data_IF_057737236590
#
_entry.id   IF_057737236590
#
_cell.length_a   1.000
_cell.length_b   1.000
_cell.length_c   1.000
_cell.angle_alpha   90.00
_cell.angle_beta   90.00
_cell.angle_gamma   90.00
#
_symmetry.space_group_name_H-M   'P 1'
#
loop_
_entity.id
_entity.type
_entity.pdbx_description
1 polymer ?
#
# COMPACT_ATOMS: atom_id res chain seq x y z
N UNK A 1 154.76 13.44 -34.62
CA UNK A 1 155.04 13.34 -36.13
C UNK A 1 153.40 13.44 -37.09
N UNK A 2 152.72 14.16 -37.52
CA UNK A 2 152.32 14.39 -38.80
C UNK A 2 152.83 15.36 -39.79
N UNK A 3 153.13 14.02 -40.65
CA UNK A 3 153.91 14.47 -42.17
C UNK A 3 153.02 14.87 -43.06
N UNK A 4 152.49 16.09 -43.16
CA UNK A 4 152.19 17.10 -44.34
C UNK A 4 151.21 16.61 -45.02
N UNK A 5 149.75 16.30 -43.80
CA UNK A 5 148.30 15.86 -44.30
C UNK A 5 147.55 17.26 -43.45
N UNK A 6 146.92 17.50 -44.27
CA UNK A 6 145.49 18.67 -43.82
C UNK A 6 144.75 17.74 -42.90
N UNK A 7 144.05 17.54 -41.52
CA UNK A 7 143.37 16.99 -40.97
C UNK A 7 142.77 17.59 -39.96
N UNK A 8 141.53 16.50 -39.47
CA UNK A 8 141.08 16.75 -37.80
C UNK A 8 141.44 15.52 -37.06
N UNK A 9 142.00 15.79 -36.03
CA UNK A 9 141.95 15.03 -34.56
C UNK A 9 141.49 15.68 -33.42
N UNK A 10 141.52 14.73 -32.44
CA UNK A 10 140.78 14.97 -31.30
C UNK A 10 142.40 14.79 -30.89
N UNK A 11 142.71 15.83 -29.28
CA UNK A 11 144.14 16.14 -29.39
C UNK A 11 143.69 16.39 -27.46
N UNK A 12 144.12 15.87 -26.78
CA UNK A 12 143.61 16.06 -25.41
C UNK A 12 145.37 17.27 -25.03
N UNK A 13 144.57 18.21 -24.85
CA UNK A 13 145.90 19.68 -24.34
C UNK A 13 145.62 20.46 -23.28
N UNK A 14 146.27 20.71 -22.33
CA UNK A 14 145.90 21.10 -20.66
C UNK A 14 145.07 20.34 -20.01
N UNK A 15 144.30 19.24 -20.10
CA UNK A 15 143.42 18.36 -19.68
C UNK A 15 141.94 18.63 -19.94
N UNK A 16 141.82 19.09 -21.33
CA UNK A 16 140.33 19.16 -21.85
C UNK A 16 140.81 18.94 -23.45
N UNK A 17 139.56 17.80 -23.88
CA UNK A 17 139.44 17.27 -25.30
C UNK A 17 139.28 18.47 -26.13
N UNK A 18 140.38 18.54 -27.04
CA UNK A 18 140.34 19.66 -27.72
C UNK A 18 140.08 18.99 -29.54
N UNK A 19 138.87 19.63 -29.98
CA UNK A 19 138.96 19.54 -31.57
C UNK A 19 140.23 20.12 -32.24
N UNK A 20 141.39 19.54 -32.77
CA UNK A 20 142.26 20.17 -33.37
C UNK A 20 142.53 20.20 -34.87
N UNK A 21 142.54 20.86 -35.53
CA UNK A 21 142.42 21.16 -36.89
C UNK A 21 143.91 21.40 -37.25
N UNK A 22 144.49 20.98 -38.42
CA UNK A 22 146.47 21.74 -38.39
C UNK A 22 146.49 21.54 -39.85
N UNK A 23 147.30 22.13 -40.58
CA UNK A 23 147.65 22.69 -42.02
C UNK A 23 148.61 23.17 -42.35
N UNK A 24 149.48 22.39 -43.04
CA UNK A 24 151.32 22.80 -43.34
C UNK A 24 151.12 24.31 -44.22
N UNK A 25 152.16 25.31 -43.46
CA UNK A 25 152.32 26.53 -44.43
C UNK A 25 153.58 26.15 -45.21
N UNK A 26 153.49 26.27 -46.59
CA UNK A 26 153.83 26.58 -47.75
C UNK A 26 155.41 27.41 -47.84
N UNK A 27 156.47 27.00 -47.79
CA UNK A 27 157.75 27.55 -47.92
C UNK A 27 158.55 28.13 -46.46
N UNK A 28 158.23 27.51 -45.56
CA UNK A 28 158.83 27.63 -44.38
C UNK A 28 159.26 25.44 -43.36
N UNK A 29 160.34 25.57 -42.85
CA UNK A 29 161.19 24.67 -43.04
C UNK A 29 160.63 23.43 -41.83
N UNK A 30 159.34 23.07 -41.99
CA UNK A 30 158.47 21.96 -41.36
C UNK A 30 157.16 22.85 -40.28
N UNK A 31 156.87 23.56 -40.78
CA UNK A 31 156.03 24.57 -39.56
C UNK A 31 154.81 24.18 -40.25
N UNK A 32 153.59 23.97 -39.09
CA UNK A 32 152.30 23.47 -38.83
C UNK A 32 151.62 24.50 -38.58
N UNK A 33 150.22 25.25 -39.14
CA UNK A 33 149.50 25.67 -38.25
C UNK A 33 148.30 24.58 -37.72
N UNK A 34 147.76 25.21 -36.56
CA UNK A 34 147.63 24.29 -35.53
C UNK A 34 146.34 24.78 -35.01
N UNK A 35 144.99 25.15 -35.07
CA UNK A 35 143.87 25.62 -34.69
C UNK A 35 143.11 24.73 -34.02
N UNK A 36 143.20 24.72 -32.59
CA UNK A 36 142.46 23.81 -31.22
C UNK A 36 141.18 24.65 -31.03
N UNK A 37 139.96 24.26 -31.25
CA UNK A 37 138.61 24.66 -30.25
C UNK A 37 138.49 23.62 -29.17
N UNK A 38 138.52 24.08 -27.84
CA UNK A 38 137.94 23.24 -27.06
C UNK A 38 136.38 22.85 -27.42
N UNK A 39 136.51 21.14 -26.79
CA UNK A 39 135.15 20.48 -27.60
C UNK A 39 133.91 20.66 -26.36
N UNK A 40 134.65 21.51 -24.88
CA UNK A 40 133.42 21.81 -23.98
C UNK A 40 132.88 23.00 -24.23
N UNK A 41 133.89 23.85 -24.90
CA UNK A 41 133.31 25.33 -25.01
C UNK A 41 132.69 25.55 -26.43
N UNK A 42 133.13 24.19 -27.36
CA UNK A 42 131.84 24.18 -28.77
C UNK A 42 130.86 23.43 -28.41
N UNK A 43 130.78 22.65 -27.59
CA UNK A 43 129.39 21.93 -27.39
C UNK A 43 128.55 22.25 -26.11
N UNK A 44 128.85 23.53 -25.34
CA UNK A 44 128.39 23.73 -24.22
C UNK A 44 127.28 24.52 -24.77
N UNK A 45 126.62 25.27 -25.71
CA UNK A 45 125.68 25.62 -26.70
C UNK A 45 124.95 24.55 -27.13
N UNK A 46 125.25 23.69 -27.48
CA UNK A 46 124.43 22.25 -28.04
C UNK A 46 123.56 21.33 -26.25
N UNK A 47 124.52 21.00 -25.37
CA UNK A 47 124.27 20.63 -24.28
C UNK A 47 122.86 21.79 -23.25
N UNK A 48 123.50 22.96 -23.46
CA UNK A 48 121.88 23.70 -23.31
C UNK A 48 121.06 24.01 -23.99
N UNK A 49 121.19 23.68 -25.04
CA UNK A 49 119.63 23.53 -25.90
C UNK A 49 119.03 22.15 -26.08
N UNK A 50 119.95 21.05 -25.66
CA UNK A 50 119.44 20.23 -24.99
C UNK A 50 118.15 20.04 -23.61
N UNK A 51 118.70 20.94 -22.70
CA UNK A 51 118.56 20.84 -21.58
C UNK A 51 117.14 21.40 -21.45
N UNK A 52 117.24 22.47 -22.54
CA UNK A 52 116.12 23.48 -22.39
C UNK A 52 114.43 23.42 -23.23
N UNK A 53 115.22 22.49 -24.32
CA UNK A 53 114.44 21.99 -25.15
C UNK A 53 113.83 20.24 -24.13
N UNK A 54 114.05 19.82 -23.23
CA UNK A 54 113.61 18.61 -22.68
C UNK A 54 112.50 19.36 -21.47
N UNK A 55 113.41 20.19 -21.11
CA UNK A 55 112.52 21.31 -19.68
C UNK A 55 111.28 21.72 -20.66
N UNK A 56 111.29 21.62 -21.71
CA UNK A 56 109.89 22.74 -22.14
C UNK A 56 108.77 21.62 -22.75
N UNK A 57 109.78 20.43 -23.04
CA UNK A 57 108.49 19.70 -23.60
C UNK A 57 107.94 18.42 -22.35
N UNK A 58 108.50 18.96 -21.60
CA UNK A 58 108.13 18.44 -19.98
C UNK A 58 107.27 18.86 -19.41
N UNK A 59 107.03 19.99 -19.75
CA UNK A 59 106.53 21.52 -18.85
C UNK A 59 105.73 21.23 -19.82
N UNK A 60 105.46 21.03 -20.93
CA UNK A 60 104.20 21.24 -21.93
C UNK A 60 103.40 19.54 -21.89
N UNK A 61 103.90 18.95 -21.56
CA UNK A 61 103.21 17.77 -20.90
C UNK A 61 102.44 17.91 -19.51
N UNK A 62 103.02 18.55 -18.81
CA UNK A 62 102.47 19.00 -17.42
C UNK A 62 101.67 19.65 -17.44
N UNK A 63 101.73 21.03 -18.36
CA UNK A 63 100.38 21.70 -18.57
C UNK A 63 99.58 21.04 -18.96
N UNK A 64 99.74 20.08 -20.20
CA UNK A 64 98.25 19.55 -20.93
C UNK A 64 97.61 18.52 -19.96
N UNK A 65 98.63 17.86 -18.74
CA UNK A 65 97.81 17.05 -18.09
C UNK A 65 97.06 17.72 -17.16
N UNK A 66 97.62 19.10 -16.34
CA UNK A 66 96.98 19.63 -15.93
C UNK A 66 95.52 20.04 -16.22
N UNK A 67 95.56 21.16 -17.47
CA UNK A 67 94.60 21.15 -18.43
C UNK A 67 93.58 20.01 -18.44
N UNK A 68 93.82 18.63 -18.84
CA UNK A 68 93.05 17.65 -18.65
C UNK A 68 92.15 17.58 -17.75
N UNK A 69 93.01 17.48 -16.24
CA UNK A 69 92.57 17.15 -14.99
C UNK A 69 91.48 18.31 -14.31
N UNK A 70 91.69 19.48 -14.56
CA UNK A 70 91.43 20.50 -14.54
C UNK A 70 89.86 20.57 -15.36
N UNK A 71 89.68 20.33 -16.32
CA UNK A 71 88.58 20.21 -17.75
C UNK A 71 87.88 19.02 -16.88
N UNK A 72 88.91 17.71 -16.71
CA UNK A 72 87.91 16.72 -16.32
C UNK A 72 86.88 16.69 -14.73
N UNK A 73 87.83 17.44 -14.14
CA UNK A 73 87.07 17.99 -12.86
C UNK A 73 86.16 19.19 -13.14
N UNK A 74 86.04 19.81 -13.86
CA UNK A 74 84.84 21.11 -13.83
C UNK A 74 83.76 20.04 -14.75
N UNK A 75 83.90 19.60 -15.60
CA UNK A 75 82.92 18.67 -15.99
C UNK A 75 82.03 17.36 -15.10
N UNK A 76 83.32 16.78 -14.50
CA UNK A 76 82.59 15.41 -13.47
C UNK A 76 82.04 15.73 -12.41
N UNK A 77 82.33 16.87 -11.51
CA UNK A 77 81.61 16.98 -10.96
C UNK A 77 80.25 17.80 -10.82
N UNK A 78 80.08 18.66 -11.52
CA UNK A 78 78.61 19.04 -11.74
C UNK A 78 77.76 17.81 -11.88
N UNK A 79 77.95 16.81 -13.01
CA UNK A 79 77.47 15.79 -13.48
C UNK A 79 77.20 15.10 -12.34
N UNK A 80 78.09 14.88 -11.61
CA UNK A 80 78.26 13.64 -10.10
C UNK A 80 77.55 14.57 -9.35
N UNK A 81 76.96 15.56 -9.07
CA UNK A 81 75.89 16.16 -7.80
C UNK A 81 74.52 15.97 -8.47
N UNK A 82 74.57 16.07 -9.60
CA UNK A 82 73.02 16.24 -10.44
C UNK A 82 72.64 14.35 -10.33
N UNK A 83 73.56 13.62 -10.79
CA UNK A 83 73.69 12.06 -10.36
C UNK A 83 72.94 11.74 -9.22
N UNK A 84 73.89 12.12 -8.18
CA UNK A 84 73.50 12.05 -6.54
C UNK A 84 72.15 12.72 -6.01
N UNK A 85 71.81 13.63 -7.03
CA UNK A 85 70.51 14.48 -6.56
C UNK A 85 69.43 13.21 -7.39
N UNK A 86 69.32 12.93 -8.58
CA UNK A 86 68.88 12.03 -9.35
C UNK A 86 69.11 10.91 -8.28
N UNK A 87 69.36 10.43 -7.52
CA UNK A 87 69.74 9.57 -7.28
C UNK A 87 68.93 9.48 -5.45
N UNK A 88 68.73 10.28 -4.97
CA UNK A 88 68.13 10.67 -3.84
C UNK A 88 66.72 11.12 -4.58
N UNK A 89 66.47 11.69 -6.03
CA UNK A 89 64.91 11.55 -6.52
C UNK A 89 64.56 10.29 -6.42
N UNK A 90 65.19 9.55 -7.65
CA UNK A 90 65.00 8.01 -7.39
C UNK A 90 64.29 7.30 -6.16
N UNK A 91 64.87 7.55 -5.07
CA UNK A 91 64.62 6.98 -3.44
C UNK A 91 63.23 7.84 -3.01
N UNK A 92 62.54 8.93 -4.07
CA UNK A 92 61.82 9.75 -3.24
C UNK A 92 61.78 10.96 -2.40
N UNK A 93 62.85 11.35 -2.17
CA UNK A 93 63.09 12.62 -2.04
C UNK A 93 62.80 13.45 -2.82
N UNK A 94 61.73 14.22 -2.75
CA UNK A 94 61.16 15.36 -3.02
C UNK A 94 61.59 17.12 -2.37
N UNK A 95 61.99 16.95 -1.53
CA UNK A 95 62.11 17.45 -0.67
C UNK A 95 63.66 18.16 -0.62
N UNK A 96 64.74 18.02 -0.99
CA UNK A 96 66.03 18.29 -1.04
C UNK A 96 66.16 19.29 -2.32
N UNK A 97 67.16 20.53 -2.00
CA UNK A 97 67.01 21.62 -3.50
C UNK A 97 68.26 20.80 -4.20
N UNK A 98 67.62 21.12 -5.53
CA UNK A 98 68.70 21.05 -6.59
C UNK A 98 69.83 21.53 -6.85
N UNK A 99 71.12 21.18 -6.72
CA UNK A 99 72.48 22.14 -7.35
C UNK A 99 72.39 22.61 -8.07
N UNK A 100 73.12 24.09 -7.92
CA UNK A 100 72.56 25.21 -8.83
C UNK A 100 74.00 25.52 -9.52
N UNK A 101 73.94 25.23 -10.72
CA UNK A 101 74.86 24.77 -11.76
C UNK A 101 74.56 25.98 -13.00
N UNK A 102 75.51 27.17 -13.43
CA UNK A 102 75.57 28.31 -13.51
C UNK A 102 76.91 28.26 -14.77
N UNK A 103 76.88 27.17 -15.60
CA UNK A 103 77.34 26.87 -17.11
C UNK A 103 76.77 27.39 -18.22
N UNK A 104 75.53 27.69 -18.43
CA UNK A 104 74.97 28.49 -19.77
C UNK A 104 75.07 26.98 -20.93
N UNK A 105 74.90 26.09 -20.50
CA UNK A 105 75.59 24.87 -21.34
C UNK A 105 74.36 23.70 -20.95
N UNK A 106 74.65 22.16 -21.42
CA UNK A 106 73.92 21.15 -21.11
C UNK A 106 73.81 20.83 -19.68
N UNK A 107 74.73 21.14 -18.59
CA UNK A 107 74.50 20.67 -18.01
C UNK A 107 74.09 21.70 -17.02
N UNK A 108 73.58 23.16 -17.29
CA UNK A 108 72.72 23.91 -16.68
C UNK A 108 71.41 23.80 -16.88
N UNK A 109 71.14 23.21 -18.16
CA UNK A 109 69.66 22.60 -18.52
C UNK A 109 69.39 21.21 -17.99
N UNK A 110 70.46 20.72 -17.83
CA UNK A 110 70.16 19.38 -17.19
C UNK A 110 69.78 19.66 -15.67
N UNK A 111 70.32 20.30 -14.64
CA UNK A 111 70.14 20.91 -12.94
C UNK A 111 68.62 21.65 -13.54
N UNK A 112 68.61 22.43 -14.51
CA UNK A 112 67.52 23.28 -14.36
C UNK A 112 65.71 22.62 -14.44
N UNK A 113 66.10 21.48 -15.81
CA UNK A 113 65.10 20.37 -15.94
C UNK A 113 64.86 19.30 -14.80
N UNK A 114 65.94 19.02 -13.83
CA UNK A 114 65.55 18.41 -12.56
C UNK A 114 65.15 19.04 -11.73
N UNK A 115 65.12 20.45 -11.21
CA UNK A 115 64.64 21.02 -10.54
C UNK A 115 63.34 21.28 -10.78
N UNK A 116 63.01 21.52 -12.47
CA UNK A 116 61.42 21.84 -12.34
C UNK A 116 60.40 20.79 -12.16
N UNK A 117 61.31 19.33 -13.01
CA UNK A 117 60.60 17.59 -12.62
C UNK A 117 60.31 18.05 -10.88
N UNK A 118 61.76 18.02 -10.37
CA UNK A 118 61.50 18.03 -8.29
C UNK A 118 60.16 18.83 -8.27
N UNK A 119 60.35 20.10 -8.69
CA UNK A 119 59.16 20.62 -7.91
C UNK A 119 57.52 20.39 -8.31
N UNK A 120 57.40 20.14 -9.89
CA UNK A 120 56.25 19.59 -10.03
C UNK A 120 55.81 18.57 -9.50
N UNK A 121 56.45 17.42 -9.21
CA UNK A 121 56.51 16.16 -8.70
C UNK A 121 56.14 16.43 -6.89
N UNK A 122 56.79 17.62 -6.46
CA UNK A 122 56.55 17.55 -5.14
C UNK A 122 55.45 18.49 -5.02
N UNK A 123 55.08 19.22 -6.08
CA UNK A 123 53.94 19.98 -5.98
C UNK A 123 52.49 19.00 -6.05
N UNK A 124 52.56 18.04 -6.84
CA UNK A 124 51.71 16.87 -6.92
C UNK A 124 50.88 15.86 -6.32
N UNK A 125 52.59 15.73 -5.03
CA UNK A 125 52.70 14.84 -4.48
C UNK A 125 51.56 15.62 -3.39
N UNK A 126 52.17 16.92 -3.07
CA UNK A 126 51.76 17.14 -1.72
C UNK A 126 50.12 17.50 -1.90
N UNK A 127 49.52 18.02 -3.27
CA UNK A 127 48.48 18.40 -3.39
C UNK A 127 47.27 17.21 -3.46
N UNK A 128 47.94 15.71 -3.90
CA UNK A 128 47.23 14.34 -3.87
C UNK A 128 47.40 13.98 -1.97
N UNK A 129 48.30 14.08 -2.12
CA UNK A 129 48.26 13.57 -0.07
C UNK A 129 47.00 14.87 0.89
N UNK A 130 47.19 15.98 0.39
CA UNK A 130 46.75 16.95 0.65
C UNK A 130 44.73 16.97 0.70
N UNK A 131 44.45 16.51 -0.85
CA UNK A 131 43.29 16.33 -1.35
C UNK A 131 42.50 14.49 -0.44
N UNK A 132 43.55 13.84 -0.70
CA UNK A 132 43.13 12.30 -0.32
C UNK A 132 42.96 12.43 1.43
N UNK A 133 43.84 13.19 1.78
CA UNK A 133 43.56 13.60 3.78
C UNK A 133 42.46 14.17 4.03
N UNK A 134 42.18 15.04 3.25
CA UNK A 134 40.66 15.41 3.37
C UNK A 134 39.18 14.79 3.13
N UNK A 135 39.40 13.90 1.79
CA UNK A 135 38.52 12.95 1.45
C UNK A 135 38.42 12.03 2.45
N UNK A 136 39.71 11.19 3.28
CA UNK A 136 39.80 10.62 4.37
C UNK A 136 39.19 11.01 5.60
N UNK A 137 39.04 12.24 5.92
CA UNK A 137 38.51 12.87 7.24
C UNK A 137 36.59 13.64 6.85
N UNK A 138 36.58 12.65 5.62
CA UNK A 138 35.37 13.29 5.01
C UNK A 138 34.35 14.44 4.47
N UNK A 139 35.48 15.06 4.33
CA UNK A 139 35.77 16.50 3.21
C UNK A 139 35.65 16.31 1.83
N UNK A 140 34.05 15.83 1.26
CA UNK A 140 33.79 16.08 -0.20
C UNK A 140 33.89 17.56 -0.77
N UNK A 141 33.50 18.47 0.01
CA UNK A 141 33.48 19.83 -1.21
C UNK A 141 35.35 20.55 -1.24
N UNK A 142 36.57 19.73 -0.91
CA UNK A 142 37.79 19.67 -1.54
C UNK A 142 37.70 19.54 -3.20
N UNK A 143 38.71 20.79 -3.50
CA UNK A 143 38.86 21.80 -4.81
C UNK A 143 40.10 21.42 -4.81
N UNK A 144 40.94 20.72 -5.82
CA UNK A 144 42.43 21.15 -6.10
C UNK A 144 42.35 22.38 -7.35
N UNK A 145 43.11 23.14 -7.20
CA UNK A 145 43.85 24.53 -8.17
C UNK A 145 44.95 23.98 -8.94
N UNK A 146 45.67 23.25 -8.46
CA UNK A 146 46.68 22.66 -8.96
C UNK A 146 46.95 22.21 -10.41
N UNK A 147 47.77 22.70 -11.28
CA UNK A 147 47.27 22.40 -12.75
C UNK A 147 48.88 21.13 -13.06
N UNK A 148 47.77 20.15 -13.28
CA UNK A 148 48.86 19.00 -13.54
C UNK A 148 48.71 18.60 -14.93
N UNK A 149 50.14 18.14 -15.61
CA UNK A 149 50.51 18.44 -16.97
C UNK A 149 50.59 16.71 -17.33
N UNK A 150 50.54 16.57 -18.70
CA UNK A 150 51.12 15.45 -18.95
C UNK A 150 49.96 14.33 -18.72
N UNK A 151 51.16 13.26 -18.42
CA UNK A 151 50.34 11.85 -17.92
C UNK A 151 49.77 12.03 -16.57
N UNK A 152 50.02 13.37 -15.29
CA UNK A 152 49.69 13.15 -14.24
C UNK A 152 48.43 14.33 -14.21
N UNK A 153 48.12 14.59 -15.37
CA UNK A 153 45.79 14.78 -15.86
C UNK A 153 45.33 13.80 -14.99
N UNK A 154 45.18 12.57 -15.59
CA UNK A 154 44.65 11.35 -15.64
C UNK A 154 44.67 11.20 -13.82
N UNK A 155 45.33 11.47 -12.90
CA UNK A 155 45.35 11.82 -11.69
C UNK A 155 44.45 12.43 -11.05
N UNK A 156 44.23 13.72 -11.19
CA UNK A 156 43.39 14.96 -10.84
C UNK A 156 42.51 14.01 -11.55
N UNK A 157 42.16 14.04 -12.37
CA UNK A 157 40.72 13.30 -12.87
C UNK A 157 40.24 12.27 -12.33
N UNK A 158 40.89 11.31 -11.69
CA UNK A 158 40.63 10.20 -11.30
C UNK A 158 39.85 10.97 -9.61
N UNK A 159 41.14 11.94 -9.39
CA UNK A 159 40.74 12.27 -7.30
C UNK A 159 39.69 12.62 -7.61
N UNK A 160 39.02 13.93 -8.64
CA UNK A 160 37.75 14.72 -8.73
C UNK A 160 36.58 13.51 -8.62
N UNK A 161 36.76 12.42 -9.66
CA UNK A 161 35.69 11.78 -10.13
C UNK A 161 35.46 11.00 -8.84
N UNK A 162 36.24 10.53 -8.08
CA UNK A 162 36.21 10.19 -6.85
C UNK A 162 35.25 10.66 -5.58
N UNK A 163 36.03 11.87 -5.46
CA UNK A 163 35.35 13.10 -4.77
C UNK A 163 33.83 13.40 -5.04
N UNK A 164 33.91 13.36 -6.68
CA UNK A 164 32.07 13.85 -6.90
C UNK A 164 31.37 12.73 -6.85
N UNK A 165 31.90 10.91 -6.93
CA UNK A 165 31.27 10.24 -6.86
C UNK A 165 30.51 9.78 -5.21
N UNK A 166 31.22 9.92 -4.55
CA UNK A 166 31.10 9.89 -2.88
C UNK A 166 30.10 10.97 -2.67
N UNK A 167 30.36 12.33 -3.41
CA UNK A 167 29.41 13.33 -2.44
C UNK A 167 28.24 12.97 -3.05
N UNK A 168 27.88 12.53 -4.54
CA UNK A 168 26.32 11.64 -4.98
C UNK A 168 26.02 10.56 -4.34
N UNK A 169 26.62 9.96 -3.51
CA UNK A 169 26.32 8.59 -2.91
C UNK A 169 25.79 9.12 -1.34
N UNK A 170 26.59 9.50 -1.04
CA UNK A 170 26.12 10.51 0.32
C UNK A 170 24.75 11.12 0.23
N UNK A 171 24.89 12.38 -0.80
CA UNK A 171 24.34 13.07 -0.91
C UNK A 171 22.54 12.30 -1.02
N UNK A 172 22.29 11.10 -2.11
CA UNK A 172 21.60 10.71 -2.61
C UNK A 172 21.47 9.65 -1.38
N UNK A 173 21.44 8.88 -0.09
CA UNK A 173 21.71 8.36 1.11
C UNK A 173 21.05 9.19 2.11
N UNK A 174 21.36 10.64 1.99
CA UNK A 174 20.98 11.48 3.04
C UNK A 174 19.43 11.85 2.59
N UNK A 175 19.40 12.06 1.30
CA UNK A 175 17.77 12.53 0.61
C UNK A 175 16.85 11.34 0.99
N UNK A 176 17.27 9.79 0.56
CA UNK A 176 16.86 8.29 0.50
C UNK A 176 16.19 8.44 2.30
N UNK A 177 17.36 9.03 2.93
CA UNK A 177 16.73 8.78 4.83
C UNK A 177 15.78 9.75 5.37
N UNK A 178 16.22 10.64 4.54
CA UNK A 178 14.82 11.59 4.77
C UNK A 178 13.48 11.13 4.57
N UNK A 179 13.39 10.72 2.98
CA UNK A 179 12.16 10.30 2.26
C UNK A 179 11.85 8.74 3.73
N UNK A 180 12.32 7.67 3.99
CA UNK A 180 12.75 7.00 4.74
C UNK A 180 11.62 7.42 6.05
N UNK A 181 12.02 8.08 6.65
CA UNK A 181 11.62 8.92 7.60
C UNK A 181 10.46 9.15 7.48
N UNK A 182 10.29 10.22 6.56
CA UNK A 182 8.86 11.27 6.16
C UNK A 182 7.89 9.76 5.86
N UNK A 183 8.11 9.21 5.48
CA UNK A 183 7.10 8.30 5.13
C UNK A 183 6.60 7.21 5.98
N UNK A 184 7.73 6.41 7.29
CA UNK A 184 7.46 6.12 8.53
C UNK A 184 6.82 6.87 8.73
N UNK A 185 7.17 8.26 9.34
CA UNK A 185 5.86 8.83 9.87
C UNK A 185 4.42 8.98 9.36
N UNK A 186 4.56 9.10 8.15
CA UNK A 186 2.95 9.11 7.83
C UNK A 186 2.31 7.72 7.63
N UNK A 187 3.13 6.31 7.66
CA UNK A 187 2.49 4.91 8.05
C UNK A 187 1.94 4.92 9.65
N UNK A 188 2.84 5.42 10.72
CA UNK A 188 2.90 5.16 12.03
C UNK A 188 1.62 6.41 11.84
N UNK A 189 0.74 7.79 11.42
CA UNK A 189 0.01 8.24 11.76
C UNK A 189 -1.11 7.76 11.21
N UNK A 190 -1.24 6.97 10.04
CA UNK A 190 -2.52 6.39 9.12
C UNK A 190 -2.37 4.81 10.53
N UNK A 191 -1.61 4.54 10.91
CA UNK A 191 -1.73 3.32 11.87
C UNK A 191 -2.57 3.54 12.86
N UNK A 192 -2.24 4.96 13.35
CA UNK A 192 -2.73 5.67 14.81
C UNK A 192 -4.71 5.36 14.07
N UNK A 193 -4.80 6.13 13.34
CA UNK A 193 -5.90 6.48 12.78
C UNK A 193 -6.47 5.23 12.45
N UNK A 194 -6.33 4.32 11.81
CA UNK A 194 -6.49 2.72 11.80
C UNK A 194 -6.91 2.19 12.67
N UNK A 195 -6.28 2.03 13.84
CA UNK A 195 -6.37 1.64 15.01
C UNK A 195 -7.66 2.14 15.94
N UNK A 196 -7.55 3.72 15.72
CA UNK A 196 -9.16 4.28 16.44
C UNK A 196 -10.16 4.03 15.63
N UNK A 197 -10.30 3.52 14.25
CA UNK A 197 -11.33 3.68 13.49
C UNK A 197 -11.65 2.15 13.65
N UNK A 198 -10.60 0.96 14.17
CA UNK A 198 -11.04 -0.23 15.05
C UNK A 198 -11.84 0.10 16.09
N UNK A 199 -10.96 0.74 16.79
CA UNK A 199 -11.91 0.33 17.88
C UNK A 199 -13.16 1.06 17.98
N UNK A 200 -13.77 2.64 17.12
CA UNK A 200 -14.74 2.26 16.69
C UNK A 200 -15.84 1.11 16.40
N UNK A 201 -15.31 0.81 15.26
CA UNK A 201 -16.08 -0.08 14.44
C UNK A 201 -16.19 -1.37 15.51
N UNK A 202 -15.17 -1.34 16.87
CA UNK A 202 -15.46 -2.69 17.69
C UNK A 202 -16.79 -2.01 18.46
N UNK A 203 -17.24 -0.96 19.29
CA UNK A 203 -18.04 -0.56 19.70
C UNK A 203 -19.44 -0.33 18.90
N UNK A 204 -19.54 -0.28 17.92
CA UNK A 204 -20.58 -0.29 16.68
C UNK A 204 -21.04 -2.11 16.37
N UNK A 205 -20.34 -3.01 16.61
CA UNK A 205 -20.24 -4.50 16.53
C UNK A 205 -20.80 -4.80 17.66
N UNK A 206 -20.42 -4.27 18.98
CA UNK A 206 -21.14 -4.60 20.27
C UNK A 206 -22.62 -4.02 20.13
N UNK A 207 -23.13 -2.89 19.87
CA UNK A 207 -24.39 -2.62 19.83
C UNK A 207 -25.27 -3.40 18.61
N UNK A 208 -24.45 -3.62 17.44
CA UNK A 208 -25.00 -4.53 16.89
C UNK A 208 -25.22 -5.79 16.79
N UNK A 209 -24.47 -6.34 17.71
CA UNK A 209 -24.57 -7.78 18.17
C UNK A 209 -25.78 -7.78 18.98
N UNK A 210 -26.00 -6.78 20.03
CA UNK A 210 -26.85 -6.50 20.95
C UNK A 210 -28.44 -6.52 20.35
N UNK A 211 -28.33 -5.37 19.70
CA UNK A 211 -29.76 -5.13 18.65
C UNK A 211 -30.00 -6.58 17.87
N UNK A 212 -29.02 -7.55 17.39
CA UNK A 212 -29.68 -8.66 16.70
C UNK A 212 -29.71 -9.65 18.08
N UNK A 213 -29.60 -9.81 18.78
CA UNK A 213 -29.68 -10.64 20.03
C UNK A 213 -31.22 -10.13 20.75
N UNK A 214 -31.65 -8.88 20.48
CA UNK A 214 -33.11 -8.43 21.28
C UNK A 214 -33.85 -8.78 20.13
N UNK A 215 -33.35 -8.49 18.50
CA UNK A 215 -34.45 -9.22 17.30
C UNK A 215 -34.44 -10.55 17.35
N UNK A 216 -33.25 -11.28 17.65
CA UNK A 216 -33.26 -12.73 17.28
C UNK A 216 -34.72 -13.50 18.91
N UNK A 217 -34.15 -12.94 20.05
CA UNK A 217 -35.61 -13.11 21.19
C UNK A 217 -36.96 -12.64 20.73
N UNK A 218 -36.91 -11.39 19.64
CA UNK A 218 -38.27 -11.19 19.40
C UNK A 218 -39.12 -12.04 17.95
N UNK A 219 -38.13 -12.06 17.25
CA UNK A 219 -38.61 -13.34 16.15
C UNK A 219 -39.18 -14.89 17.09
N UNK A 220 -37.96 -14.95 17.97
CA UNK A 220 -38.63 -16.84 18.61
C UNK A 220 -39.74 -16.45 19.33
N UNK A 221 -40.29 -14.99 19.98
CA UNK A 221 -41.71 -14.60 20.28
C UNK A 221 -42.52 -15.07 19.87
N UNK A 222 -42.32 -14.47 18.25
CA UNK A 222 -43.62 -14.60 17.50
C UNK A 222 -43.69 -15.79 17.17
N UNK A 223 -42.71 -16.30 16.68
CA UNK A 223 -42.53 -17.85 16.38
C UNK A 223 -44.03 -18.64 16.99
N UNK A 224 -43.70 -18.47 18.82
CA UNK A 224 -44.35 -18.71 19.67
C UNK A 224 -45.69 -18.44 19.50
N UNK A 225 -46.26 -17.21 19.27
CA UNK A 225 -47.47 -16.64 19.65
C UNK A 225 -48.08 -16.99 18.12
N UNK A 226 -47.10 -17.42 16.73
CA UNK A 226 -47.94 -17.38 15.60
C UNK A 226 -47.95 -18.92 15.81
N UNK A 227 -48.22 -20.24 16.43
CA UNK A 227 -48.21 -21.23 17.13
C UNK A 227 -49.31 -21.38 17.49
N UNK A 228 -49.17 -20.74 19.12
CA UNK A 228 -50.41 -20.41 19.84
C UNK A 228 -51.73 -19.98 19.21
N UNK A 229 -51.91 -18.70 18.60
CA UNK A 229 -52.73 -18.37 17.61
C UNK A 229 -53.29 -19.38 16.58
N UNK A 230 -52.55 -20.03 16.01
CA UNK A 230 -53.02 -21.64 15.15
C UNK A 230 -53.73 -22.48 15.53
N UNK A 231 -53.49 -22.89 16.89
CA UNK A 231 -54.04 -23.34 17.91
C UNK A 231 -55.02 -22.72 17.78
N UNK A 232 -55.43 -21.93 18.47
CA UNK A 232 -56.17 -20.61 18.94
C UNK A 232 -57.49 -20.96 17.57
N UNK A 233 -57.31 -20.55 16.68
CA UNK A 233 -58.26 -20.51 15.42
C UNK A 233 -58.25 -21.90 15.25
N UNK A 234 -57.24 -22.80 15.38
CA UNK A 234 -58.38 -24.37 14.71
C UNK A 234 -59.67 -24.82 15.71
N UNK A 235 -58.91 -24.18 17.38
CA UNK A 235 -59.89 -24.44 18.00
C UNK A 235 -61.68 -23.69 17.46
N UNK A 236 -61.48 -22.55 17.41
CA UNK A 236 -62.90 -21.95 17.18
C UNK A 236 -63.05 -22.22 15.83
N UNK A 237 -62.37 -23.12 14.90
CA UNK A 237 -62.97 -23.78 13.76
C UNK A 237 -63.64 -25.05 14.25
N UNK A 238 -62.83 -25.90 14.84
CA UNK A 238 -63.89 -26.96 15.60
C UNK A 238 -65.41 -26.43 16.20
N UNK A 239 -65.08 -25.33 16.99
CA UNK A 239 -66.87 -24.88 17.47
C UNK A 239 -67.63 -25.16 16.79
N UNK A 240 -66.85 -24.07 15.45
CA UNK A 240 -68.16 -23.25 14.65
C UNK A 240 -68.16 -24.17 13.19
N UNK A 241 -67.70 -25.50 13.46
CA UNK A 241 -68.01 -26.95 13.01
C UNK A 241 -69.27 -26.87 14.22
N UNK A 242 -69.14 -27.52 14.64
CA UNK A 242 -69.76 -27.99 16.17
C UNK A 242 -71.19 -27.38 15.68
N UNK A 243 -71.26 -26.09 16.29
CA UNK A 243 -72.44 -25.09 15.86
C UNK A 243 -73.19 -25.09 14.65
N UNK A 244 -72.49 -25.44 13.64
CA UNK A 244 -73.99 -25.59 12.30
C UNK A 244 -74.01 -26.74 12.43
N UNK A 245 -73.42 -28.02 13.13
CA UNK A 245 -74.63 -29.17 12.83
C UNK A 245 -75.10 -29.21 14.11
N UNK A 246 -75.22 -28.39 15.21
CA UNK A 246 -76.69 -28.13 15.78
C UNK A 246 -77.59 -27.20 15.10
N UNK A 247 -77.01 -26.40 14.80
CA UNK A 247 -78.14 -25.85 13.19
C UNK A 247 -79.21 -26.38 12.79
N UNK A 248 -78.10 -26.96 11.93
CA UNK A 248 -78.74 -28.41 11.24
C UNK A 248 -79.90 -29.10 11.81
N UNK A 249 -79.16 -29.45 13.11
CA UNK A 249 -80.48 -30.24 13.60
C UNK A 249 -81.68 -29.24 14.38
N UNK A 250 -81.65 -28.33 14.84
CA UNK A 250 -82.47 -27.11 15.18
C UNK A 250 -83.44 -27.18 13.96
N UNK A 251 -82.93 -26.65 12.65
CA UNK A 251 -83.49 -26.58 11.28
C UNK A 251 -84.25 -27.79 10.78
N UNK A 252 -83.86 -29.33 10.77
CA UNK A 252 -84.88 -30.11 11.36
C UNK A 252 -86.23 -30.07 12.52
N UNK A 253 -85.32 -29.97 13.80
CA UNK A 253 -86.76 -29.72 14.17
C UNK A 253 -87.64 -29.08 14.26
N UNK A 254 -87.60 -27.96 13.88
CA UNK A 254 -88.07 -26.69 13.15
C UNK A 254 -89.06 -27.25 11.93
N UNK A 255 -88.97 -27.83 10.98
CA UNK A 255 -89.32 -28.75 10.06
C UNK A 255 -90.66 -29.72 10.34
N UNK A 256 -90.04 -30.60 11.53
CA UNK A 256 -91.21 -31.11 12.02
C UNK A 256 -92.11 -30.70 12.61
N UNK A 257 -91.58 -29.35 13.97
CA UNK A 257 -92.60 -28.92 14.26
C UNK A 257 -93.79 -28.42 13.37
N UNK A 258 -93.22 -27.66 12.17
CA UNK A 258 -94.05 -26.93 10.87
C UNK A 258 -95.05 -27.66 10.51
N UNK A 259 -95.00 -29.31 9.85
CA UNK A 259 -95.26 -30.46 9.47
C UNK A 259 -96.17 -30.81 10.75
N UNK A 260 -96.36 -30.96 11.67
CA UNK A 260 -96.57 -31.43 13.11
C UNK A 260 -98.20 -30.11 13.00
N UNK A 261 -97.95 -28.98 12.70
CA UNK A 261 -98.54 -27.73 12.91
C UNK A 261 -99.70 -27.39 11.92
N UNK A 262 -98.98 -27.80 10.70
CA UNK A 262 -100.27 -28.20 9.48
C UNK A 262 -100.63 -29.37 9.78
N UNK A 263 -100.37 -30.40 9.98
CA UNK A 263 -101.25 -31.77 10.20
C UNK A 263 -102.38 -31.31 11.69
N UNK A 264 -102.14 -30.70 12.17
CA UNK A 264 -103.30 -30.02 13.13
C UNK A 264 -104.26 -28.94 12.72
N UNK A 265 -104.11 -28.04 12.18
CA UNK A 265 -104.46 -27.84 11.43
C UNK A 265 -105.65 -27.89 10.30
N UNK A 266 -105.14 -29.27 10.15
CA UNK A 266 -106.18 -30.35 8.39
C UNK A 266 -107.04 -30.70 9.79
N UNK A 267 -106.45 -31.16 11.00
CA UNK A 267 -107.47 -31.73 12.15
C UNK A 267 -108.49 -30.81 12.63
N UNK A 268 -107.99 -29.76 12.84
CA UNK A 268 -109.26 -28.77 13.21
C UNK A 268 -109.68 -28.41 12.15
N UNK A 269 -109.62 -28.22 10.88
CA UNK A 269 -110.50 -27.92 10.08
C UNK A 269 -111.79 -28.95 9.47
N UNK A 270 -111.40 -30.11 10.09
CA UNK A 270 -112.06 -31.41 10.00
C UNK A 270 -113.23 -31.02 11.07
N UNK A 271 -112.46 -30.82 11.82
CA UNK A 271 -113.71 -30.35 13.40
C UNK A 271 -114.50 -29.08 13.22
N UNK A 272 -114.49 -28.27 12.65
CA UNK A 272 -115.07 -27.33 12.10
C UNK A 272 -116.13 -27.50 11.32
N UNK A 273 -115.80 -28.60 9.94
CA UNK A 273 -116.47 -28.98 8.87
C UNK A 273 -117.48 -29.96 9.92
N UNK A 274 -116.94 -31.24 11.00
CA UNK A 274 -118.16 -31.76 12.04
C UNK A 274 -119.07 -30.91 12.73
N UNK A 275 -118.49 -29.66 13.39
CA UNK A 275 -119.67 -28.57 13.84
C UNK A 275 -120.72 -27.68 12.95
N UNK A 276 -120.27 -27.81 11.67
CA UNK A 276 -121.05 -27.03 10.98
C UNK A 276 -122.01 -28.26 10.28
N UNK A 277 -121.71 -29.28 9.98
CA UNK A 277 -122.53 -30.61 9.93
C UNK A 277 -123.73 -30.47 10.66
N UNK A 278 -122.75 -31.04 12.22
CA UNK A 278 -123.91 -30.89 13.76
C UNK A 278 -124.89 -30.29 13.34
N UNK A 279 -124.79 -27.96 13.34
CA UNK A 279 -125.83 -27.41 13.18
C UNK A 279 -126.34 -27.28 12.30
N UNK A 280 -125.74 -27.85 10.74
CA UNK A 280 -126.93 -28.34 10.11
C UNK A 280 -128.34 -29.17 10.12
N UNK A 281 -127.49 -30.62 11.16
CA UNK A 281 -128.14 -31.64 11.50
C UNK A 281 -129.72 -31.13 12.72
N UNK A 282 -128.99 -30.86 13.82
CA UNK A 282 -129.85 -29.94 14.73
C UNK A 282 -130.63 -29.19 14.70
N UNK A 283 -130.24 -28.07 13.70
CA UNK A 283 -131.64 -27.24 12.82
C UNK A 283 -132.33 -27.88 12.10
N UNK A 284 -131.79 -29.21 11.37
CA UNK A 284 -133.13 -30.01 10.91
C UNK A 284 -133.95 -30.90 11.95
N UNK A 285 -133.33 -31.16 13.00
CA UNK A 285 -134.32 -31.80 14.18
C UNK A 285 -135.14 -30.44 15.07
N UNK A 286 -134.84 -29.35 15.31
CA UNK A 286 -134.96 -28.36 15.70
C UNK A 286 -136.62 -27.99 14.62
N UNK A 287 -136.65 -27.78 13.44
CA UNK A 287 -137.91 -27.87 12.39
C UNK A 287 -138.39 -29.00 12.39
N UNK A 288 -137.97 -30.34 12.59
CA UNK A 288 -138.91 -31.75 12.60
C UNK A 288 -139.86 -31.55 14.06
N UNK A 289 -138.94 -31.40 15.15
CA UNK A 289 -139.48 -31.19 16.27
C UNK A 289 -140.40 -29.93 16.58
N UNK A 290 -140.68 -28.60 15.93
CA UNK A 290 -141.37 -27.80 15.67
C UNK A 290 -142.64 -27.90 15.05
N UNK A 291 -142.41 -29.02 13.66
CA UNK A 291 -143.24 -30.01 12.70
C UNK A 291 -144.13 -30.85 14.06
N UNK A 292 -143.58 -31.41 15.03
CA UNK A 292 -144.24 -32.57 15.89
C UNK A 292 -145.31 -32.08 17.14
N UNK A 293 -145.29 -30.52 16.91
CA UNK A 293 -146.10 -29.86 18.21
C UNK A 293 -145.59 -30.20 19.15
N UNK A 294 -147.12 -30.18 20.17
CA UNK A 294 -146.30 -30.80 21.10
C UNK A 294 -146.11 -31.89 21.97
N UNK A 295 -145.97 -32.72 21.06
CA UNK A 295 -145.25 -33.79 21.49
C UNK A 295 -143.53 -33.94 21.64
N UNK A 296 -143.35 -33.18 20.62
CA UNK A 296 -141.41 -32.58 20.09
C UNK A 296 -141.12 -31.51 21.19
N UNK A 297 -141.75 -30.79 21.71
CA UNK A 297 -141.46 -29.66 22.63
C UNK A 297 -140.16 -30.61 23.29
N UNK A 298 -139.91 -31.82 23.78
CA UNK A 298 -138.68 -32.59 24.67
C UNK A 298 -137.44 -32.16 23.47
N UNK A 299 -137.95 -32.62 22.52
CA UNK A 299 -136.75 -32.23 21.34
C UNK A 299 -136.10 -31.40 20.73
N UNK A 300 -136.92 -30.20 20.51
CA UNK A 300 -136.81 -29.18 20.22
C UNK A 300 -136.36 -28.63 21.15
N UNK A 301 -135.99 -28.85 22.48
CA UNK A 301 -134.90 -28.37 23.83
C UNK A 301 -133.81 -28.63 23.25
N UNK A 302 -133.95 -29.52 23.33
CA UNK A 302 -132.01 -30.75 23.10
C UNK A 302 -131.75 -30.43 21.67
N UNK A 303 -132.58 -29.87 20.89
CA UNK A 303 -131.73 -29.85 19.36
C UNK A 303 -131.20 -28.50 18.99
N UNK A 304 -132.09 -27.34 20.07
CA UNK A 304 -131.29 -26.01 20.18
C UNK A 304 -129.94 -25.80 20.82
N UNK A 305 -129.80 -27.34 22.61
CA UNK A 305 -128.91 -27.16 23.07
C UNK A 305 -128.00 -27.45 22.24
N UNK A 306 -127.83 -28.92 21.52
CA UNK A 306 -126.35 -28.72 20.63
C UNK A 306 -126.60 -28.08 19.28
N UNK A 307 -126.83 -27.14 19.41
CA UNK A 307 -126.99 -26.11 17.69
C UNK A 307 -126.16 -24.94 18.61
N UNK A 308 -126.60 -24.76 20.29
CA UNK A 308 -125.37 -23.88 20.92
C UNK A 308 -124.32 -24.36 21.20
N UNK A 309 -123.93 -25.60 21.39
CA UNK A 309 -123.12 -26.28 21.88
C UNK A 309 -121.61 -26.64 20.31
N UNK A 310 -122.69 -26.62 19.06
CA UNK A 310 -122.25 -26.51 18.02
C UNK A 310 -121.56 -25.33 17.62
N UNK A 311 -121.86 -24.19 17.68
CA UNK A 311 -121.61 -22.90 17.69
C UNK A 311 -120.25 -22.30 18.45
N UNK A 312 -120.22 -23.20 19.72
CA UNK A 312 -119.40 -22.45 20.57
C UNK A 312 -118.11 -23.71 20.05
N UNK A 313 -118.49 -25.28 19.57
CA UNK A 313 -117.53 -25.83 19.01
C UNK A 313 -116.65 -24.91 17.84
N UNK A 314 -117.62 -24.49 17.04
CA UNK A 314 -117.11 -23.88 15.78
C UNK A 314 -116.43 -22.75 16.24
N UNK A 315 -116.31 -21.81 17.11
CA UNK A 315 -116.07 -21.14 17.34
C UNK A 315 -114.55 -21.60 18.52
N UNK A 316 -114.27 -22.51 18.82
CA UNK A 316 -113.21 -22.61 19.52
C UNK A 316 -112.38 -23.29 18.38
N UNK A 317 -112.73 -23.69 17.36
CA UNK A 317 -111.92 -24.40 16.13
C UNK A 317 -111.42 -23.49 15.65
N UNK A 318 -112.38 -21.97 15.43
CA UNK A 318 -111.80 -21.13 14.83
C UNK A 318 -110.49 -20.43 15.32
N UNK A 319 -110.94 -20.48 17.04
CA UNK A 319 -109.82 -19.71 17.29
C UNK A 319 -108.60 -20.74 17.23
N UNK A 320 -108.52 -21.63 17.40
CA UNK A 320 -107.36 -22.92 17.52
C UNK A 320 -107.06 -22.57 16.59
N UNK A 321 -107.69 -22.59 14.72
CA UNK A 321 -107.17 -22.30 13.80
C UNK A 321 -106.72 -20.56 13.70
N UNK A 322 -106.81 -19.98 14.29
CA UNK A 322 -106.38 -18.72 14.14
C UNK A 322 -104.52 -18.52 15.04
N UNK A 323 -104.65 -19.65 16.33
CA UNK A 323 -103.71 -19.91 17.24
C UNK A 323 -102.60 -21.07 16.62
N UNK A 324 -102.97 -21.48 15.25
CA UNK A 324 -102.33 -22.58 14.96
C UNK A 324 -101.65 -22.00 13.33
N UNK A 325 -102.14 -21.33 13.00
CA UNK A 325 -101.60 -20.49 12.16
C UNK A 325 -100.18 -19.36 12.33
N UNK A 326 -100.80 -18.45 13.49
CA UNK A 326 -99.74 -17.90 14.10
C UNK A 326 -98.80 -18.62 14.68
N UNK A 327 -98.44 -19.49 15.40
CA UNK A 327 -97.75 -20.60 15.61
C UNK A 327 -97.05 -21.39 13.93
N UNK A 328 -97.61 -21.66 12.98
CA UNK A 328 -96.76 -21.76 11.58
C UNK A 328 -95.94 -20.36 11.29
N UNK A 329 -96.88 -19.45 11.45
CA UNK A 329 -95.76 -17.86 10.85
C UNK A 329 -94.98 -17.97 12.35
N UNK A 330 -94.71 -18.25 13.47
CA UNK A 330 -93.51 -18.17 13.90
C UNK A 330 -92.52 -19.08 13.97
N UNK A 331 -93.12 -20.29 13.39
CA UNK A 331 -91.97 -21.28 13.43
C UNK A 331 -90.85 -21.17 11.95
N UNK A 332 -91.62 -20.78 10.57
CA UNK A 332 -91.22 -19.90 9.86
C UNK A 332 -90.65 -19.02 10.06
N UNK A 333 -90.49 -17.99 10.89
CA UNK A 333 -89.67 -16.72 10.80
C UNK A 333 -88.57 -17.50 12.09
N UNK A 334 -88.68 -18.27 12.59
CA UNK A 334 -87.66 -18.64 13.40
C UNK A 334 -86.65 -19.62 13.26
N UNK A 335 -87.51 -20.28 11.38
CA UNK A 335 -86.11 -21.12 10.38
C UNK A 335 -85.77 -19.91 9.83
N UNK A 336 -86.03 -19.14 9.43
CA UNK A 336 -85.46 -17.71 8.55
C UNK A 336 -84.32 -17.77 9.30
N UNK A 337 -84.83 -17.11 11.10
CA UNK A 337 -83.58 -17.14 11.36
C UNK A 337 -82.34 -17.62 11.62
N UNK A 338 -82.77 -19.38 12.21
CA UNK A 338 -81.61 -20.16 12.11
C UNK A 338 -81.15 -20.57 10.93
N UNK A 339 -81.48 -20.47 9.88
CA UNK A 339 -80.82 -20.66 8.80
C UNK A 339 -79.93 -19.33 8.59
N UNK A 340 -80.03 -18.11 8.80
CA UNK A 340 -79.50 -16.95 8.70
C UNK A 340 -77.81 -16.93 9.62
N UNK A 341 -78.33 -18.28 10.92
CA UNK A 341 -77.28 -18.56 11.70
C UNK A 341 -76.53 -19.30 11.16
N UNK A 342 -77.12 -20.46 10.62
CA UNK A 342 -76.23 -21.49 10.14
C UNK A 342 -75.15 -20.76 8.88
N UNK A 343 -75.85 -20.14 7.95
CA UNK A 343 -74.95 -19.50 7.01
C UNK A 343 -73.99 -18.28 7.62
N UNK A 344 -73.85 -17.86 8.99
CA UNK A 344 -73.22 -16.70 9.34
C UNK A 344 -72.33 -17.77 10.04
N UNK A 345 -72.83 -18.87 10.64
CA UNK A 345 -71.50 -19.97 11.07
C UNK A 345 -70.56 -20.68 10.10
N UNK A 346 -71.23 -20.41 8.71
CA UNK A 346 -70.15 -20.94 7.60
C UNK A 346 -69.49 -19.96 7.57
N UNK A 347 -70.09 -18.57 7.09
CA UNK A 347 -68.52 -17.67 6.82
C UNK A 347 -67.93 -17.71 8.07
N UNK A 348 -68.06 -18.11 9.12
CA UNK A 348 -67.09 -17.88 10.41
C UNK A 348 -66.07 -18.78 10.04
N UNK A 349 -66.22 -20.14 9.96
CA UNK A 349 -65.56 -20.81 9.43
C UNK A 349 -64.56 -20.93 8.40
N UNK A 350 -65.20 -20.05 7.60
CA UNK A 350 -64.31 -19.70 6.05
C UNK A 350 -63.55 -18.62 6.31
N UNK A 351 -63.61 -17.69 7.42
CA UNK A 351 -62.88 -16.68 8.15
C UNK A 351 -61.40 -16.95 8.62
N UNK A 352 -61.73 -17.85 9.83
CA UNK A 352 -60.71 -18.59 10.91
C UNK A 352 -60.13 -19.86 9.84
N UNK A 353 -60.15 -20.32 8.89
CA UNK A 353 -59.71 -21.01 7.65
C UNK A 353 -58.35 -20.30 7.65
N UNK A 354 -58.98 -18.91 6.51
CA UNK A 354 -58.09 -18.08 5.97
C UNK A 354 -57.18 -17.01 7.05
N UNK A 355 -57.51 -16.88 8.45
CA UNK A 355 -56.77 -16.72 9.44
C UNK A 355 -55.72 -17.80 9.84
N UNK A 356 -56.29 -18.62 10.19
CA UNK A 356 -54.99 -19.64 10.32
C UNK A 356 -54.05 -20.10 9.20
N UNK A 357 -54.39 -20.21 7.75
CA UNK A 357 -53.01 -20.00 7.13
C UNK A 357 -52.38 -18.60 6.52
N UNK A 358 -53.00 -17.19 7.40
CA UNK A 358 -52.42 -16.33 7.51
C UNK A 358 -51.14 -16.08 8.68
N UNK A 359 -51.44 -17.11 9.75
CA UNK A 359 -51.04 -17.03 11.14
C UNK A 359 -49.62 -18.53 10.38
N UNK A 360 -50.06 -19.34 9.65
CA UNK A 360 -49.15 -20.31 9.13
C UNK A 360 -47.87 -19.79 8.29
N UNK A 361 -48.35 -18.68 7.53
CA UNK A 361 -47.44 -17.86 6.80
C UNK A 361 -46.22 -17.55 7.25
N UNK A 362 -46.76 -16.59 8.55
CA UNK A 362 -46.43 -15.75 9.76
C UNK A 362 -45.45 -16.35 10.11
N UNK A 363 -45.51 -17.90 11.06
CA UNK A 363 -44.76 -19.13 11.19
C UNK A 363 -43.87 -19.31 10.25
N UNK A 364 -44.09 -19.73 9.00
CA UNK A 364 -42.81 -19.74 8.08
C UNK A 364 -42.36 -18.63 7.72
N UNK A 365 -42.59 -17.35 7.79
CA UNK A 365 -41.60 -16.27 7.48
C UNK A 365 -40.81 -16.05 8.80
N UNK A 366 -41.43 -16.36 9.63
CA UNK A 366 -40.49 -16.37 11.26
C UNK A 366 -39.23 -17.23 11.52
N UNK A 367 -39.38 -18.61 11.01
CA UNK A 367 -38.74 -19.67 11.06
C UNK A 367 -37.34 -18.96 10.02
N UNK A 368 -37.64 -18.85 8.78
CA UNK A 368 -37.03 -18.25 7.24
C UNK A 368 -35.94 -16.72 8.35
N UNK A 369 -36.85 -15.84 8.92
CA UNK A 369 -36.06 -14.89 9.69
C UNK A 369 -35.15 -15.05 10.77
N UNK A 370 -35.57 -16.22 11.62
CA UNK A 370 -34.14 -17.12 12.13
C UNK A 370 -32.88 -17.55 11.99
N UNK A 371 -33.23 -18.23 10.69
CA UNK A 371 -32.17 -18.37 9.93
C UNK A 371 -31.24 -17.46 9.54
N UNK A 372 -32.02 -16.32 8.97
CA UNK A 372 -31.49 -14.97 8.65
C UNK A 372 -30.09 -14.19 9.23
N UNK A 373 -30.86 -14.51 10.70
CA UNK A 373 -30.32 -13.48 11.65
C UNK A 373 -29.22 -14.40 12.12
N UNK A 374 -29.25 -15.87 12.29
CA UNK A 374 -28.12 -16.63 12.73
C UNK A 374 -26.88 -16.42 11.10
N UNK A 375 -27.85 -16.35 10.22
CA UNK A 375 -26.07 -16.04 8.58
C UNK A 375 -25.64 -14.61 9.15
N UNK A 376 -26.38 -13.89 9.62
CA UNK A 376 -25.94 -12.00 10.08
C UNK A 376 -24.93 -12.26 11.37
N UNK A 377 -25.34 -12.84 12.08
CA UNK A 377 -25.03 -13.08 13.57
C UNK A 377 -23.50 -13.89 13.25
N UNK A 378 -23.03 -14.48 11.97
CA UNK A 378 -21.94 -15.18 11.81
C UNK A 378 -21.33 -14.31 11.22
N UNK A 379 -21.36 -13.16 10.21
CA UNK A 379 -21.26 -12.34 9.31
C UNK A 379 -20.33 -11.31 10.27
N UNK A 380 -21.34 -10.67 11.18
CA UNK A 380 -20.59 -9.89 12.46
C UNK A 380 -19.59 -10.66 13.26
N UNK A 381 -19.74 -11.70 12.98
CA UNK A 381 -18.08 -12.15 14.13
C UNK A 381 -17.23 -12.16 13.16
N UNK A 382 -17.44 -12.63 11.93
CA UNK A 382 -16.32 -12.78 11.10
C UNK A 382 -15.68 -10.96 11.18
N UNK A 383 -16.77 -10.05 11.03
CA UNK A 383 -16.35 -8.73 10.88
C UNK A 383 -15.45 -8.49 11.97
N UNK A 384 -16.08 -8.43 13.61
CA UNK A 384 -15.31 -8.67 14.35
C UNK A 384 -13.92 -9.12 14.38
N UNK A 385 -13.55 -10.10 14.01
CA UNK A 385 -12.11 -10.82 13.56
C UNK A 385 -11.69 -10.46 12.69
N UNK A 386 -11.79 -9.14 12.04
CA UNK A 386 -11.17 -8.28 11.22
C UNK A 386 -11.11 -7.41 11.70
N UNK A 387 -11.49 -6.82 12.49
CA UNK A 387 -11.42 -5.23 13.34
C UNK A 387 -10.87 -6.00 14.16
N UNK A 388 -10.34 -6.72 15.03
CA UNK A 388 -9.51 -7.07 15.82
C UNK A 388 -8.23 -7.51 15.21
N UNK A 389 -8.12 -8.01 14.07
CA UNK A 389 -6.81 -8.29 13.32
C UNK A 389 -6.13 -6.75 12.94
N UNK A 390 -7.41 -5.73 12.37
CA UNK A 390 -7.04 -4.34 11.91
C UNK A 390 -6.34 -3.69 13.13
N UNK A 391 -6.73 -3.68 14.39
CA UNK A 391 -6.58 -2.96 15.21
C UNK A 391 -4.81 -3.46 15.42
N UNK A 392 -4.53 -4.93 15.78
CA UNK A 392 -2.82 -5.65 16.38
C UNK A 392 -2.25 -5.12 14.89
N UNK A 393 -2.69 -5.65 13.95
CA UNK A 393 -1.69 -5.23 12.64
C UNK A 393 -1.31 -3.61 12.66
N UNK A 394 -2.18 -2.42 13.27
CA UNK A 394 -2.10 -1.13 13.01
C UNK A 394 -0.88 -1.19 13.94
N UNK A 395 -1.33 -1.51 15.37
CA UNK A 395 -0.50 -1.46 16.75
C UNK A 395 1.35 -2.32 15.78
N UNK A 396 1.38 -3.39 15.30
CA UNK A 396 2.20 -3.32 14.73
C UNK A 396 3.12 -2.71 13.70
N UNK A 397 2.36 -1.64 12.79
CA UNK A 397 2.70 -1.23 11.72
C UNK A 397 3.22 0.48 12.53
N UNK A 398 2.80 0.13 13.28
CA UNK A 398 3.12 1.83 14.12
C UNK A 398 4.67 1.43 14.70
N UNK A 399 4.67 0.80 15.00
CA UNK A 399 5.90 -0.01 16.03
C UNK A 399 7.13 -0.11 14.97
N UNK A 400 6.59 -0.41 13.78
CA UNK A 400 7.49 -0.84 12.83
C UNK A 400 7.93 0.06 12.21
N UNK A 401 7.44 1.35 11.76
CA UNK A 401 7.25 2.48 11.57
C UNK A 401 8.37 3.18 12.37
N UNK A 402 8.22 3.75 13.37
CA UNK A 402 9.06 4.12 14.05
C UNK A 402 10.35 3.57 14.43
N UNK A 403 10.18 2.00 14.55
CA UNK A 403 11.92 1.57 14.39
C UNK A 403 12.50 2.15 13.19
N UNK A 404 11.97 2.12 11.74
CA UNK A 404 12.11 2.49 10.46
C UNK A 404 12.77 4.03 10.59
N UNK A 405 11.78 4.55 11.25
CA UNK A 405 12.21 5.92 11.68
C UNK A 405 13.47 6.17 12.63
N UNK A 406 13.86 5.61 13.13
CA UNK A 406 14.96 5.41 13.95
C UNK A 406 16.29 4.66 13.23
N UNK A 407 15.79 3.65 12.35
CA UNK A 407 16.80 3.61 11.37
C UNK A 407 17.52 4.44 10.42
N UNK A 408 16.47 5.34 10.18
CA UNK A 408 16.42 6.33 9.29
C UNK A 408 17.50 7.53 9.33
N UNK A 409 17.50 7.96 10.81
CA UNK A 409 17.71 8.71 11.35
C UNK A 409 19.31 8.22 11.96
N UNK A 410 19.37 7.02 12.14
CA UNK A 410 20.92 6.46 12.64
C UNK A 410 21.89 6.28 10.82
N UNK A 411 21.04 6.07 9.97
CA UNK A 411 21.41 6.03 8.80
C UNK A 411 22.54 7.62 8.35
N UNK A 412 21.43 8.64 8.54
CA UNK A 412 22.08 10.11 8.56
C UNK A 412 22.75 10.35 9.32
N UNK A 413 22.72 10.46 10.98
CA UNK A 413 24.17 10.55 11.39
C UNK A 413 25.26 9.41 11.15
N UNK A 414 25.12 8.62 11.16
CA UNK A 414 26.25 7.70 10.18
C UNK A 414 26.94 8.38 9.11
N UNK A 415 25.99 8.83 8.14
CA UNK A 415 26.39 9.63 6.90
C UNK A 415 26.85 11.22 7.16
N UNK A 416 26.50 11.92 8.46
CA UNK A 416 26.80 13.08 8.97
C UNK A 416 28.31 13.85 8.93
N UNK A 417 29.15 12.88 8.92
CA UNK A 417 30.61 12.97 9.08
C UNK A 417 31.02 13.07 8.12
N UNK A 418 30.35 12.86 6.41
CA UNK A 418 30.80 13.31 5.26
C UNK A 418 30.23 15.06 5.38
N UNK A 419 31.00 16.12 5.00
CA UNK A 419 31.05 17.02 4.28
C UNK A 419 30.47 17.48 3.07
N UNK A 420 28.90 17.54 2.92
CA UNK A 420 28.23 17.94 1.85
C UNK A 420 28.59 19.62 1.32
N UNK A 421 28.84 19.68 0.25
CA UNK A 421 28.53 21.03 -0.12
C UNK A 421 26.84 21.59 -0.32
N UNK A 422 26.57 22.26 0.68
CA UNK A 422 24.76 22.91 0.25
C UNK A 422 24.72 23.15 -0.95
N UNK A 423 24.40 22.48 -2.13
CA UNK A 423 23.88 22.93 -3.34
C UNK A 423 22.68 23.79 -2.84
N UNK A 424 22.43 24.42 -3.34
CA UNK A 424 21.28 25.41 -3.06
C UNK A 424 19.85 25.30 -3.67
N UNK A 425 19.85 23.58 -3.85
CA UNK A 425 18.55 22.89 -3.80
C UNK A 425 17.85 22.82 -2.95
N UNK A 426 18.11 23.79 -1.84
CA UNK A 426 16.91 23.56 -0.66
C UNK A 426 15.70 24.35 -1.37
N UNK A 427 15.38 24.11 -2.77
CA UNK A 427 13.61 24.46 -2.73
C UNK A 427 13.09 23.82 -2.12
N UNK A 428 11.91 24.07 -1.28
CA UNK A 428 10.97 22.88 -1.08
C UNK A 428 10.65 22.05 -2.22
N UNK A 429 10.17 20.98 -2.33
CA UNK A 429 10.06 20.42 -3.94
C UNK A 429 8.15 20.59 -3.19
N UNK A 430 7.74 22.18 -3.77
CA UNK A 430 6.23 22.14 -3.79
C UNK A 430 6.00 21.12 -5.26
N UNK A 431 5.19 20.60 -4.83
CA UNK A 431 4.62 19.40 -5.99
C UNK A 431 4.21 20.39 -7.28
N UNK A 432 5.02 20.66 -8.14
CA UNK A 432 4.28 21.90 -9.36
C UNK A 432 2.59 20.72 -9.53
N UNK A 433 1.91 21.67 -9.45
CA UNK A 433 0.06 20.58 -9.65
C UNK A 433 0.05 20.56 -10.92
N UNK A 434 0.92 20.55 -12.13
CA UNK A 434 0.62 20.99 -13.04
C UNK A 434 1.98 20.29 -14.38
N UNK A 435 1.37 18.22 -14.38
CA UNK A 435 1.28 18.22 -15.94
C UNK A 435 1.29 16.65 -15.23
N UNK A 436 0.23 16.05 -15.45
CA UNK A 436 -0.04 14.09 -15.83
C UNK A 436 -1.33 13.32 -14.99
N UNK A 437 -2.38 14.04 -15.21
CA UNK A 437 -3.56 13.38 -15.32
C UNK A 437 -4.54 14.20 -16.12
N UNK A 438 -4.78 13.98 -17.62
CA UNK A 438 -5.60 13.63 -18.71
C UNK A 438 -5.78 12.49 -18.55
N UNK A 439 -7.13 12.31 -17.33
CA UNK A 439 -8.91 11.86 -17.60
C UNK A 439 -8.89 11.67 -16.23
N UNK A 440 -10.70 12.37 -16.08
CA UNK A 440 -11.24 12.29 -15.43
C UNK A 440 -11.66 13.23 -14.69
N UNK A 441 -11.91 15.19 -14.99
CA UNK A 441 -12.17 15.92 -14.11
C UNK A 441 -13.84 15.91 -14.72
N UNK A 442 -15.50 15.33 -14.72
CA UNK A 442 -16.35 15.42 -14.41
C UNK A 442 -17.06 15.13 -13.55
N UNK A 443 -17.03 14.81 -12.10
CA UNK A 443 -18.20 15.02 -11.10
C UNK A 443 -18.06 16.26 -10.07
N UNK A 444 -18.77 17.16 -10.29
CA UNK A 444 -19.03 18.70 -9.54
C UNK A 444 -19.75 17.99 -8.12
N UNK A 445 -19.51 18.44 -7.25
CA UNK A 445 -20.06 18.38 -5.92
C UNK A 445 -21.62 18.78 -5.69
N UNK A 446 -22.33 17.31 -5.72
CA UNK A 446 -23.60 17.28 -5.75
C UNK A 446 -23.76 18.22 -4.33
N UNK A 447 -25.20 19.36 -4.14
CA UNK A 447 -25.34 19.98 -2.84
C UNK A 447 -26.45 18.88 -2.50
N UNK A 448 -26.29 18.85 -1.27
CA UNK A 448 -27.46 18.02 -0.30
C UNK A 448 -28.74 18.96 -0.35
N UNK A 449 -29.79 18.51 -0.96
CA UNK A 449 -30.94 19.25 -1.23
C UNK A 449 -32.07 17.73 -0.82
N UNK A 450 -32.52 17.79 0.33
CA UNK A 450 -33.56 16.94 0.42
C UNK A 450 -35.09 17.25 -0.34
N UNK A 451 -34.95 16.50 -1.24
CA UNK A 451 -36.36 16.87 -1.87
C UNK A 451 -37.18 15.55 -1.63
N UNK A 452 -38.11 14.84 -1.40
CA UNK A 452 -38.98 13.79 -1.04
C UNK A 452 -39.77 13.56 -2.87
N UNK A 453 -39.30 12.78 -3.36
CA UNK A 453 -40.12 12.24 -4.73
C UNK A 453 -40.33 10.89 -4.15
N UNK A 454 -41.77 10.33 -4.28
CA UNK A 454 -42.65 9.56 -4.30
C UNK A 454 -42.52 9.03 -5.81
N UNK A 455 -41.81 8.05 -5.33
CA UNK A 455 -41.69 6.66 -6.85
C UNK A 455 -41.81 5.64 -6.47
N UNK A 456 -43.04 5.26 -7.08
CA UNK A 456 -43.98 4.08 -6.75
C UNK A 456 -42.86 2.93 -6.86
N UNK A 457 -42.72 1.64 -6.35
CA UNK A 457 -41.80 0.81 -7.33
C UNK A 457 -42.96 -0.23 -7.90
N UNK A 458 -43.16 -0.31 -9.17
CA UNK A 458 -43.94 -1.02 -9.98
C UNK A 458 -43.07 -2.26 -10.34
N UNK A 459 -43.42 -3.45 -9.68
CA UNK A 459 -42.54 -4.69 -10.04
C UNK A 459 -43.43 -5.45 -11.47
N UNK A 460 -42.87 -5.35 -12.11
CA UNK A 460 -42.96 -6.13 -13.23
C UNK A 460 -42.99 -7.93 -13.03
N UNK A 461 -43.67 -8.48 -13.07
CA UNK A 461 -44.03 -10.30 -12.81
C UNK A 461 -43.38 -11.08 -13.32
N UNK A 462 -42.50 -10.63 -14.09
CA UNK A 462 -41.75 -11.41 -15.31
C UNK A 462 -40.06 -11.87 -14.60
N UNK A 463 -39.99 -11.73 -13.74
CA UNK A 463 -38.26 -12.06 -13.37
C UNK A 463 -38.18 -13.09 -11.96
N UNK A 464 -39.17 -13.74 -11.44
CA UNK A 464 -39.35 -14.44 -10.53
C UNK A 464 -39.06 -16.00 -11.32
N UNK A 465 -37.95 -16.76 -11.11
CA UNK A 465 -37.59 -17.75 -11.32
C UNK A 465 -36.87 -18.14 -12.44
N UNK A 466 -35.76 -17.73 -12.46
CA UNK A 466 -34.47 -18.68 -12.48
C UNK A 466 -32.92 -17.63 -11.20
N UNK A 467 -32.89 -18.75 -10.13
CA UNK A 467 -32.06 -19.39 -10.13
C UNK A 467 -32.02 -20.23 -8.73
#
# INVERSE_FOLDING_TARGET
MLQNQTGTNEVISNGSAKYNAYIPIENTDGWILSITADKNEMLEAYYYGLRTSIIFSISLVAIAFVFAFLFSKSISKPISLVSKRLESLSQGDLKSGVPIIKSKDERQTLATSLESTTHNLNAYIQDIDYTLSKIAAGDLTVKTDQEYTGDFTGIKTAMLNITASLHNIVSDINAAADQVSSGSNLVSNSSFALSQGATEQASSIEELTASLEEISAQTNLIAGDAKKANELANNAKANAVIGNEQMAEMLKAMDEINHSSMNISKIIKVIDDIAFQTNILSLNAAVEAARAGSAGKGFAVVAEEVRTLDAKSANAAKETTDMIETSINKVEAGMKIAKQTAQALGDIVSQVESAANLVHMISTATQEQALGIEQINQGVNQVSQVVQTNAATSEESAAASEELSSQAHQLKESVSIFKLTENAADKPFLPNPDNGHDDASDVSPVPRSLKASNSVITLEDDDFGKY
#
